data_IF_624982234873
#
_entry.id   IF_624982234873
#
_cell.length_a   1.000
_cell.length_b   1.000
_cell.length_c   1.000
_cell.angle_alpha   90.00
_cell.angle_beta   90.00
_cell.angle_gamma   90.00
#
_symmetry.space_group_name_H-M   'P 1'
#
loop_
_entity.id
_entity.type
_entity.pdbx_description
1 polymer ?
#
# COMPACT_ATOMS: atom_id res chain seq x y z
N UNK A 1 -16.66 -39.20 39.32
CA UNK A 1 -16.49 -39.16 37.63
C UNK A 1 -17.30 -38.51 36.46
N UNK A 2 -18.79 -38.77 37.13
CA UNK A 2 -19.67 -38.19 35.82
C UNK A 2 -20.04 -36.34 35.96
N UNK A 3 -19.83 -36.47 37.35
CA UNK A 3 -19.92 -34.55 37.47
C UNK A 3 -18.81 -33.67 37.53
N UNK A 4 -17.94 -34.29 37.35
CA UNK A 4 -16.35 -33.53 37.00
C UNK A 4 -16.48 -33.57 34.69
N UNK A 5 -17.03 -34.59 34.35
CA UNK A 5 -16.99 -34.57 33.12
C UNK A 5 -18.44 -33.46 32.61
N UNK A 6 -19.26 -33.78 33.30
CA UNK A 6 -20.65 -33.06 33.30
C UNK A 6 -19.92 -31.37 33.02
N UNK A 7 -19.36 -30.93 34.08
CA UNK A 7 -19.04 -29.68 35.01
C UNK A 7 -17.66 -29.25 33.52
N UNK A 8 -16.83 -29.90 32.89
CA UNK A 8 -16.10 -29.89 31.80
C UNK A 8 -16.93 -29.56 30.92
N UNK A 9 -17.91 -30.59 30.70
CA UNK A 9 -18.80 -29.94 29.26
C UNK A 9 -19.61 -28.89 29.25
N UNK A 10 -20.21 -28.16 30.42
CA UNK A 10 -20.53 -27.01 30.32
C UNK A 10 -19.63 -26.06 30.34
N UNK A 11 -18.63 -25.74 30.84
CA UNK A 11 -17.45 -25.13 30.55
C UNK A 11 -17.20 -24.78 28.96
N UNK A 12 -17.49 -25.48 28.40
CA UNK A 12 -16.67 -25.83 26.69
C UNK A 12 -18.32 -25.11 26.04
N UNK A 13 -19.02 -25.40 26.87
CA UNK A 13 -20.30 -24.81 26.07
C UNK A 13 -20.30 -23.31 25.97
N UNK A 14 -20.45 -23.06 27.70
CA UNK A 14 -20.14 -21.63 27.88
C UNK A 14 -19.74 -20.54 27.17
N UNK A 15 -17.83 -21.40 26.61
CA UNK A 15 -17.00 -20.76 25.36
C UNK A 15 -17.29 -20.60 24.31
N UNK A 16 -17.80 -21.75 23.99
CA UNK A 16 -18.61 -21.85 22.36
C UNK A 16 -20.12 -20.80 22.22
N UNK A 17 -20.88 -20.26 23.21
CA UNK A 17 -21.98 -19.61 23.42
C UNK A 17 -21.43 -18.40 23.14
N UNK A 18 -20.16 -18.09 23.96
CA UNK A 18 -19.70 -16.37 23.67
C UNK A 18 -18.58 -16.38 22.69
N UNK A 19 -17.90 -17.01 22.15
CA UNK A 19 -17.66 -17.05 20.89
C UNK A 19 -18.35 -16.85 19.75
N UNK A 20 -19.89 -17.56 19.83
CA UNK A 20 -20.56 -17.27 18.96
C UNK A 20 -21.64 -15.89 18.83
N UNK A 21 -21.90 -15.57 20.23
CA UNK A 21 -21.93 -14.69 20.67
C UNK A 21 -21.34 -13.38 19.94
N UNK A 22 -19.98 -13.13 19.89
CA UNK A 22 -19.14 -11.82 19.74
C UNK A 22 -18.77 -11.76 18.33
N UNK A 23 -18.96 -13.62 17.76
CA UNK A 23 -19.15 -13.27 16.00
C UNK A 23 -20.36 -13.10 15.58
N UNK A 24 -21.40 -13.11 16.20
CA UNK A 24 -22.50 -12.63 15.78
C UNK A 24 -22.68 -11.06 16.06
N UNK A 25 -22.11 -10.68 16.59
CA UNK A 25 -22.02 -9.01 17.03
C UNK A 25 -21.12 -8.71 15.74
N UNK A 26 -19.62 -9.10 15.87
CA UNK A 26 -18.70 -8.34 14.64
C UNK A 26 -20.04 -8.44 13.50
N UNK A 27 -20.16 -9.67 13.01
CA UNK A 27 -21.23 -9.76 11.82
C UNK A 27 -22.86 -8.55 11.70
N UNK A 28 -23.22 -8.49 13.02
CA UNK A 28 -24.17 -7.13 12.84
C UNK A 28 -23.38 -5.84 12.76
N UNK A 29 -22.36 -5.68 13.40
CA UNK A 29 -21.81 -4.30 13.02
C UNK A 29 -21.12 -4.18 11.95
N UNK A 30 -20.58 -5.58 10.69
CA UNK A 30 -19.99 -5.19 9.47
C UNK A 30 -21.39 -4.46 8.67
N UNK A 31 -22.44 -5.40 9.12
CA UNK A 31 -23.66 -5.05 8.12
C UNK A 31 -24.18 -4.22 8.31
N UNK A 32 -24.25 -3.78 9.30
CA UNK A 32 -24.57 -1.91 9.95
C UNK A 32 -23.79 -0.97 9.22
N UNK A 33 -22.44 -1.47 9.07
CA UNK A 33 -21.89 -0.57 8.63
C UNK A 33 -21.44 -0.42 7.12
N UNK A 34 -21.91 -1.41 6.06
CA UNK A 34 -22.08 -1.71 5.25
C UNK A 34 -23.55 -1.00 4.53
N UNK A 35 -24.56 -0.86 5.38
CA UNK A 35 -25.59 -0.71 5.23
C UNK A 35 -26.19 0.68 5.39
N UNK A 36 -24.57 1.63 6.34
CA UNK A 36 -24.72 2.89 6.49
C UNK A 36 -24.00 3.15 5.27
N UNK A 37 -23.05 2.36 4.55
CA UNK A 37 -22.53 3.44 3.72
C UNK A 37 -23.23 3.41 2.13
N UNK A 38 -24.38 2.73 2.48
CA UNK A 38 -25.27 2.18 1.34
C UNK A 38 -26.70 3.30 0.83
N UNK A 39 -27.08 3.69 2.49
CA UNK A 39 -27.61 4.53 2.75
C UNK A 39 -27.29 5.86 2.46
N UNK A 40 -25.67 6.25 2.46
CA UNK A 40 -24.99 7.50 2.36
C UNK A 40 -25.12 7.66 0.55
N UNK A 41 -24.61 6.33 0.54
CA UNK A 41 -24.72 6.75 -1.60
C UNK A 41 -26.10 6.74 -1.94
N UNK A 42 -27.32 6.48 -1.77
CA UNK A 42 -28.38 6.79 -2.11
C UNK A 42 -28.91 8.19 -1.46
N UNK A 43 -28.53 8.56 -0.36
CA UNK A 43 -28.71 9.71 -0.78
C UNK A 43 -27.77 11.00 -1.23
N UNK A 44 -26.71 10.20 -1.47
CA UNK A 44 -25.82 11.10 -2.43
C UNK A 44 -26.55 10.83 -4.46
N UNK A 45 -26.84 10.16 -4.56
CA UNK A 45 -27.29 10.04 -6.01
C UNK A 45 -28.79 10.53 -5.73
N UNK A 46 -30.02 10.71 -4.66
CA UNK A 46 -30.95 11.34 -4.83
C UNK A 46 -30.66 12.88 -5.23
N UNK A 47 -29.59 13.43 -4.79
CA UNK A 47 -29.11 15.27 -4.54
C UNK A 47 -29.10 15.04 -6.36
N UNK A 48 -28.81 14.65 -7.35
CA UNK A 48 -28.69 14.60 -8.69
C UNK A 48 -27.68 16.12 -9.12
N UNK A 49 -26.53 15.59 -9.54
CA UNK A 49 -26.44 16.76 -9.83
C UNK A 49 -24.03 16.99 -10.34
N UNK A 50 -23.61 16.01 -9.65
CA UNK A 50 -22.58 16.00 -9.49
C UNK A 50 -21.97 14.80 -10.04
N UNK A 51 -20.93 14.53 -10.87
CA UNK A 51 -20.09 13.40 -11.12
C UNK A 51 -19.68 12.32 -10.11
N UNK A 52 -20.44 11.70 -9.73
CA UNK A 52 -19.56 10.69 -8.67
C UNK A 52 -18.03 10.39 -8.86
N UNK A 53 -17.61 11.11 -8.16
CA UNK A 53 -16.20 11.03 -7.53
C UNK A 53 -15.51 9.58 -6.73
N UNK A 54 -15.58 8.67 -7.55
CA UNK A 54 -15.24 7.56 -6.46
C UNK A 54 -13.85 8.21 -5.30
N UNK A 55 -13.31 7.67 -4.74
CA UNK A 55 -12.40 8.04 -3.82
C UNK A 55 -11.12 8.31 -4.44
N UNK A 56 -10.84 7.28 -5.74
CA UNK A 56 -9.93 7.02 -6.13
C UNK A 56 -9.74 7.97 -7.55
N UNK A 57 -10.98 8.81 -7.66
CA UNK A 57 -10.87 9.95 -8.84
C UNK A 57 -10.48 10.99 -8.49
N UNK A 58 -8.70 10.58 -8.16
CA UNK A 58 -8.02 12.09 -7.76
C UNK A 58 -6.86 12.05 -7.93
N UNK A 59 -6.08 12.94 -7.93
CA UNK A 59 -4.55 13.11 -8.72
C UNK A 59 -3.99 14.08 -7.68
N UNK A 60 -2.71 13.66 -7.23
CA UNK A 60 -2.11 14.53 -6.30
C UNK A 60 -1.05 15.38 -7.97
N UNK A 61 -0.99 16.44 -7.60
CA UNK A 61 -0.31 17.24 -8.24
C UNK A 61 1.05 18.09 -7.84
N UNK A 62 2.01 17.50 -7.52
CA UNK A 62 3.43 18.73 -7.34
C UNK A 62 3.80 19.28 -8.34
N UNK A 63 3.80 20.67 -8.47
CA UNK A 63 4.12 21.54 -10.15
C UNK A 63 5.46 21.74 -10.08
N UNK A 64 5.77 22.34 -8.70
CA UNK A 64 7.44 22.92 -8.37
C UNK A 64 8.16 22.04 -7.82
N UNK A 65 9.54 21.81 -7.84
CA UNK A 65 10.30 21.22 -7.21
C UNK A 65 10.17 22.37 -5.19
N UNK A 66 10.06 22.21 -5.06
CA UNK A 66 10.09 22.30 -3.29
C UNK A 66 10.35 20.85 -2.26
N UNK A 67 11.30 21.56 -1.18
CA UNK A 67 11.26 20.77 0.24
C UNK A 67 10.53 21.06 1.23
N UNK A 68 8.73 21.17 1.17
CA UNK A 68 7.82 21.57 1.72
C UNK A 68 6.60 21.26 1.36
N UNK A 69 6.70 20.52 -0.09
CA UNK A 69 5.17 20.05 -0.44
C UNK A 69 5.30 18.70 -0.57
N UNK A 70 4.67 17.71 -0.09
CA UNK A 70 4.30 16.59 0.33
C UNK A 70 2.82 15.80 0.29
N UNK A 71 2.35 14.58 0.02
CA UNK A 71 0.94 13.80 0.29
C UNK A 71 2.01 13.11 1.38
N UNK A 72 1.29 12.62 2.26
CA UNK A 72 1.42 11.88 3.60
C UNK A 72 0.25 10.81 3.67
N UNK A 73 0.44 8.80 3.39
CA UNK A 73 -0.23 8.12 3.79
C UNK A 73 -0.60 8.24 4.87
N UNK A 74 -1.70 8.19 5.89
CA UNK A 74 -1.87 8.18 7.06
C UNK A 74 -1.46 7.04 7.86
N UNK A 75 -1.79 5.97 7.18
CA UNK A 75 -1.83 4.16 7.87
C UNK A 75 -0.43 4.45 7.20
N UNK A 76 -0.17 3.29 9.10
CA UNK A 76 1.83 2.66 9.12
C UNK A 76 1.70 1.18 8.55
N UNK A 77 2.52 1.09 8.50
CA UNK A 77 3.55 0.02 7.37
C UNK A 77 3.72 -1.17 8.48
N UNK A 78 2.84 -2.26 8.27
CA UNK A 78 3.39 -3.23 9.15
C UNK A 78 4.91 -3.85 8.87
N UNK A 79 5.35 -4.80 9.43
CA UNK A 79 6.80 -5.70 8.77
C UNK A 79 6.48 -6.22 7.70
N UNK A 80 7.04 -5.96 6.67
CA UNK A 80 6.92 -6.50 5.33
C UNK A 80 8.28 -7.47 4.68
N UNK A 81 7.85 -8.86 4.53
CA UNK A 81 9.00 -9.77 3.79
C UNK A 81 8.81 -9.53 2.52
N UNK A 82 7.42 -8.96 1.71
CA UNK A 82 7.45 -9.14 0.48
C UNK A 82 6.37 -7.13 0.75
N UNK A 83 6.58 -6.63 -1.09
CA UNK A 83 5.96 -5.67 -1.25
C UNK A 83 5.60 -5.48 -2.51
N UNK A 84 4.55 -4.86 -2.62
CA UNK A 84 3.87 -4.28 -3.96
C UNK A 84 3.51 -3.03 -3.93
N UNK A 85 4.34 -1.75 -4.51
CA UNK A 85 4.19 -0.73 -5.13
C UNK A 85 3.91 -0.34 -6.23
N UNK A 86 2.53 0.12 -6.30
CA UNK A 86 1.62 0.71 -7.80
C UNK A 86 1.33 1.90 -7.56
N UNK A 87 1.44 2.60 -8.99
CA UNK A 87 0.86 4.17 -8.57
C UNK A 87 1.08 4.37 -10.81
N UNK A 88 0.04 5.45 -11.46
CA UNK A 88 -0.20 6.02 -11.82
C UNK A 88 0.89 7.92 -11.61
N UNK A 89 1.67 7.61 -12.71
CA UNK A 89 2.49 8.75 -12.74
C UNK A 89 2.96 9.52 -14.02
N UNK A 90 2.98 10.80 -14.03
CA UNK A 90 2.52 11.68 -15.31
C UNK A 90 4.04 12.80 -15.09
N UNK A 91 4.73 13.14 -15.96
CA UNK A 91 6.09 13.77 -15.54
C UNK A 91 6.72 14.33 -16.92
N UNK A 92 6.95 15.33 -17.12
CA UNK A 92 7.70 15.82 -18.61
C UNK A 92 9.01 16.51 -17.42
N UNK A 93 9.35 16.64 -16.36
CA UNK A 93 10.23 17.13 -15.25
C UNK A 93 11.76 16.17 -15.63
N UNK A 94 12.41 17.11 -16.03
CA UNK A 94 13.75 17.34 -16.48
C UNK A 94 14.95 18.06 -15.26
N UNK A 95 16.00 17.42 -14.97
CA UNK A 95 16.56 16.23 -15.09
C UNK A 95 16.04 14.42 -14.94
N UNK A 96 15.26 14.56 -13.93
CA UNK A 96 14.35 13.70 -13.28
C UNK A 96 12.93 13.82 -12.90
N UNK A 97 12.40 12.91 -12.53
CA UNK A 97 10.78 13.05 -11.96
C UNK A 97 10.92 13.48 -10.73
N UNK A 98 12.03 12.80 -9.81
CA UNK A 98 12.39 13.57 -8.36
C UNK A 98 11.83 12.47 -7.76
N UNK A 99 11.24 12.12 -6.08
CA UNK A 99 10.77 11.25 -5.29
C UNK A 99 9.07 10.91 -5.32
N UNK A 100 8.54 9.86 -6.58
CA UNK A 100 7.41 9.99 -6.14
C UNK A 100 7.01 9.31 -5.17
N UNK A 101 7.63 8.23 -3.99
CA UNK A 101 7.64 7.66 -3.01
C UNK A 101 8.98 7.15 -1.77
N UNK A 102 8.34 7.75 -1.18
CA UNK A 102 9.41 7.51 0.07
C UNK A 102 8.39 6.97 1.40
N UNK A 103 9.65 6.11 2.37
CA UNK A 103 8.96 5.66 3.39
C UNK A 103 10.27 5.40 4.31
N UNK A 104 10.53 5.77 5.24
CA UNK A 104 11.35 5.75 6.48
C UNK A 104 11.03 5.53 7.37
N UNK A 105 11.84 4.64 8.88
CA UNK A 105 11.79 4.63 9.91
C UNK A 105 12.90 5.10 11.32
N UNK A 106 12.38 4.93 11.64
CA UNK A 106 13.49 5.34 13.02
C UNK A 106 15.26 4.69 12.78
N UNK A 107 16.11 6.18 12.78
CA UNK A 107 17.26 4.90 12.38
C UNK A 107 17.51 4.68 10.83
N UNK A 108 16.79 4.80 9.71
CA UNK A 108 16.78 4.50 8.55
C UNK A 108 15.72 4.91 7.67
N UNK A 109 15.94 6.34 6.80
CA UNK A 109 14.72 7.14 6.60
C UNK A 109 15.12 6.59 4.87
N UNK A 110 16.13 5.89 4.68
CA UNK A 110 16.05 5.42 3.34
C UNK A 110 15.22 3.87 3.20
N UNK A 111 14.32 3.65 3.99
CA UNK A 111 13.93 2.07 4.10
C UNK A 111 13.38 1.55 3.06
N UNK A 112 12.40 2.74 2.17
CA UNK A 112 11.97 2.22 0.85
C UNK A 112 11.77 3.54 -0.15
N UNK A 113 12.59 3.90 -1.28
CA UNK A 113 12.77 4.82 -1.97
C UNK A 113 12.41 4.61 -3.84
N UNK A 114 11.61 5.40 -3.93
CA UNK A 114 11.43 5.37 -5.53
C UNK A 114 11.89 6.67 -5.66
N UNK A 115 13.03 6.68 -6.45
CA UNK A 115 13.29 8.18 -6.90
C UNK A 115 14.42 8.19 -8.80
N UNK A 116 13.99 9.20 -8.99
CA UNK A 116 14.57 9.80 -10.61
C UNK A 116 15.24 11.11 -10.03
N UNK A 117 17.09 11.22 -10.14
CA UNK A 117 17.55 12.09 -9.77
C UNK A 117 18.60 12.30 -10.61
N UNK A 118 19.15 13.45 -11.25
CA UNK A 118 19.74 13.79 -12.10
C UNK A 118 19.36 13.18 -13.73
N UNK A 119 20.53 12.11 -14.24
CA UNK A 119 20.76 11.86 -15.41
C UNK A 119 20.43 10.41 -14.94
N UNK A 120 19.93 9.77 -13.84
CA UNK A 120 19.93 8.36 -13.84
C UNK A 120 18.94 7.85 -14.18
N UNK A 121 18.68 6.69 -14.55
CA UNK A 121 17.43 6.17 -14.51
C UNK A 121 16.33 5.84 -12.95
N UNK A 122 15.53 5.73 -13.15
CA UNK A 122 14.75 5.26 -12.04
C UNK A 122 15.52 4.40 -11.03
N UNK A 123 16.05 4.74 -9.69
CA UNK A 123 15.96 3.32 -9.01
C UNK A 123 15.17 3.49 -7.88
N UNK A 124 15.32 2.08 -7.39
CA UNK A 124 14.72 1.52 -6.51
C UNK A 124 15.38 1.24 -5.05
N UNK A 125 15.27 1.86 -3.72
CA UNK A 125 16.05 1.59 -2.54
C UNK A 125 15.08 1.24 -1.54
N UNK A 126 16.32 0.29 -0.91
CA UNK A 126 15.83 -0.44 0.33
C UNK A 126 16.87 -0.67 0.95
N UNK A 127 16.53 0.02 2.44
CA UNK A 127 17.95 0.41 3.27
C UNK A 127 18.82 0.32 2.46
N UNK A 128 18.94 1.49 2.10
CA UNK A 128 20.01 2.26 1.07
C UNK A 128 20.94 1.29 0.33
N UNK A 129 20.16 0.02 -0.17
CA UNK A 129 20.88 -0.58 -1.08
C UNK A 129 20.17 0.04 -2.41
N UNK A 130 20.69 -0.59 -3.84
CA UNK A 130 20.08 0.29 -4.68
C UNK A 130 19.74 -0.50 -5.69
N UNK A 131 18.77 -0.83 -6.64
CA UNK A 131 18.42 -1.13 -7.92
C UNK A 131 17.98 -0.13 -9.08
N UNK A 132 18.49 -0.15 -10.15
CA UNK A 132 18.20 0.43 -11.24
C UNK A 132 17.35 0.00 -11.81
N UNK A 133 15.73 0.45 -12.11
CA UNK A 133 14.71 0.04 -12.92
C UNK A 133 14.72 0.36 -14.38
N UNK A 134 14.22 -0.39 -14.88
CA UNK A 134 14.12 0.04 -16.59
C UNK A 134 12.71 0.26 -16.76
N UNK A 135 12.76 1.78 -16.19
CA UNK A 135 11.28 2.27 -16.18
C UNK A 135 11.88 3.79 -16.88
N UNK A 136 10.49 4.44 -17.99
CA UNK A 136 10.25 5.99 -18.76
C UNK A 136 9.23 6.30 -18.45
N UNK A 137 9.15 7.15 -17.88
CA UNK A 137 7.67 7.99 -17.44
C UNK A 137 8.22 9.45 -17.57
N UNK A 138 8.89 10.21 -18.39
CA UNK A 138 9.48 11.63 -18.35
C UNK A 138 8.70 12.01 -19.55
N UNK A 139 7.97 11.53 -20.03
CA UNK A 139 7.68 11.70 -21.60
C UNK A 139 5.96 12.50 -21.75
N UNK A 140 5.87 12.75 -20.74
CA UNK A 140 4.06 13.53 -20.52
C UNK A 140 3.21 13.12 -20.04
N UNK A 141 3.40 12.06 -20.27
CA UNK A 141 2.11 11.15 -20.32
C UNK A 141 1.45 10.22 -19.34
N UNK A 142 0.62 9.89 -19.09
CA UNK A 142 0.37 9.23 -17.88
C UNK A 142 0.86 7.10 -18.11
N UNK A 143 1.78 7.38 -16.98
CA UNK A 143 2.03 5.57 -16.70
C UNK A 143 2.25 4.97 -15.97
N UNK A 144 1.50 3.72 -15.81
CA UNK A 144 1.19 3.02 -14.68
C UNK A 144 2.27 2.07 -14.63
N UNK A 145 3.03 2.26 -13.33
CA UNK A 145 4.38 1.34 -12.52
C UNK A 145 3.91 0.84 -11.85
N UNK A 146 4.33 -0.49 -11.73
CA UNK A 146 4.62 -1.55 -10.47
C UNK A 146 5.53 -1.94 -10.10
N UNK A 147 6.18 -2.31 -9.16
CA UNK A 147 7.61 -2.38 -8.54
C UNK A 147 7.34 -3.55 -7.52
N UNK A 148 7.33 -4.77 -7.59
CA UNK A 148 7.38 -5.57 -6.65
C UNK A 148 8.68 -6.25 -5.78
N UNK A 149 8.95 -6.49 -4.42
CA UNK A 149 10.72 -6.80 -4.32
C UNK A 149 9.77 -8.34 -3.16
N UNK A 150 10.80 -8.62 -3.02
CA UNK A 150 10.60 -9.43 -1.48
C UNK A 150 12.12 -10.02 -1.12
N UNK A 151 12.05 -9.80 0.72
CA UNK A 151 13.45 -10.50 1.03
C UNK A 151 14.15 -11.66 0.79
N UNK A 152 13.74 -12.72 0.00
CA UNK A 152 13.86 -13.60 0.12
C UNK A 152 14.81 -13.20 -1.47
N UNK A 153 16.35 -13.90 -1.26
CA UNK A 153 17.03 -13.26 -2.30
C UNK A 153 16.92 -11.62 -2.64
N UNK A 154 16.64 -11.07 -2.21
CA UNK A 154 16.54 -9.23 -2.72
C UNK A 154 15.89 -9.56 -3.94
N UNK A 155 14.86 -10.15 -4.63
CA UNK A 155 13.82 -10.27 -5.75
C UNK A 155 13.69 -9.48 -6.02
N UNK A 156 13.36 -8.79 -7.14
CA UNK A 156 12.50 -7.29 -7.49
C UNK A 156 11.85 -7.79 -8.84
N UNK A 157 10.79 -7.24 -9.46
CA UNK A 157 10.26 -6.62 -10.54
C UNK A 157 9.74 -5.43 -10.96
N UNK A 158 9.82 -4.90 -12.10
CA UNK A 158 9.43 -3.95 -12.33
C UNK A 158 8.79 -3.71 -13.45
N UNK A 159 6.95 -3.50 -13.78
CA UNK A 159 6.28 -3.25 -14.67
C UNK A 159 5.72 -1.77 -14.92
N UNK A 160 5.99 -1.73 -16.43
CA UNK A 160 5.55 -0.45 -17.11
C UNK A 160 3.82 -0.60 -17.66
N UNK A 161 2.77 -0.19 -17.63
CA UNK A 161 2.11 -0.14 -18.33
C UNK A 161 1.23 -1.36 -18.84
N UNK A 162 1.08 -2.44 -17.64
CA UNK A 162 0.82 -3.89 -17.70
C UNK A 162 2.20 -5.09 -17.89
N UNK A 163 3.68 -4.23 -18.87
CA UNK A 163 4.26 -5.21 -18.98
C UNK A 163 5.18 -5.26 -18.53
N UNK A 164 5.74 -6.23 -17.80
CA UNK A 164 7.15 -6.55 -17.37
C UNK A 164 8.26 -5.56 -17.88
N UNK A 165 8.83 -5.07 -17.52
CA UNK A 165 10.60 -4.44 -17.94
C UNK A 165 11.39 -4.53 -17.67
N UNK A 166 11.62 -5.16 -16.37
CA UNK A 166 12.65 -5.68 -15.60
C UNK A 166 12.83 -6.70 -14.62
N UNK A 167 13.62 -7.05 -14.35
CA UNK A 167 14.03 -7.72 -12.75
C UNK A 167 15.38 -8.22 -12.27
N UNK A 168 15.58 -8.56 -10.89
CA UNK A 168 16.53 -8.45 -10.79
C UNK A 168 16.70 -9.39 -8.85
N UNK A 169 18.01 -9.70 -8.65
CA UNK A 169 17.85 -10.08 -7.29
C UNK A 169 18.78 -9.21 -6.36
N UNK A 170 19.18 -9.81 -5.50
CA UNK A 170 20.16 -9.07 -4.35
C UNK A 170 19.77 -7.84 -3.71
N UNK A 171 18.68 -7.36 -3.63
CA UNK A 171 18.39 -5.90 -3.46
C UNK A 171 17.99 -6.05 -2.08
N UNK A 172 19.03 -5.66 -1.11
CA UNK A 172 18.56 -6.11 0.26
C UNK A 172 18.20 -7.42 0.66
N UNK A 173 18.93 -8.30 0.04
CA UNK A 173 18.16 -10.13 0.89
C UNK A 173 18.27 -9.91 2.41
N UNK A 174 17.25 -10.18 2.72
CA UNK A 174 17.31 -10.89 3.74
C UNK A 174 17.19 -9.70 4.74
N UNK A 175 16.89 -8.45 4.55
CA UNK A 175 16.19 -7.56 5.02
C UNK A 175 14.95 -7.25 5.13
N UNK A 176 13.85 -7.42 6.32
CA UNK A 176 12.61 -7.05 6.58
C UNK A 176 12.51 -5.42 6.39
N UNK A 177 11.18 -5.54 5.81
CA UNK A 177 11.01 -4.00 5.99
C UNK A 177 10.64 -3.63 6.85
N UNK A 178 11.22 -2.60 8.09
CA UNK A 178 10.64 -2.41 9.46
C UNK A 178 9.27 -1.82 9.61
N UNK A 179 8.54 -2.19 10.99
CA UNK A 179 7.48 -1.24 10.77
C UNK A 179 7.16 0.19 11.32
N UNK A 180 6.07 1.07 10.68
CA UNK A 180 6.20 2.20 11.04
C UNK A 180 5.56 3.30 10.23
#
# INVERSE_FOLDING_TARGET
>A
DLEKQLLKKVSNLEEEKTMLSNATAAYRQKTESTLNALVERINELEKGGGDFKSPEQFKLSLPQRTNYLYGRITKTLPEMYAFTLCMWVKSSASPGIGTPFSYGVPGQANEIVLIEWGNNPIELLINDKVAQLPLEVRDGKWHHICISWTTRDGQWEAYQDGERKGAGDNLAAWHPIKPG
#
